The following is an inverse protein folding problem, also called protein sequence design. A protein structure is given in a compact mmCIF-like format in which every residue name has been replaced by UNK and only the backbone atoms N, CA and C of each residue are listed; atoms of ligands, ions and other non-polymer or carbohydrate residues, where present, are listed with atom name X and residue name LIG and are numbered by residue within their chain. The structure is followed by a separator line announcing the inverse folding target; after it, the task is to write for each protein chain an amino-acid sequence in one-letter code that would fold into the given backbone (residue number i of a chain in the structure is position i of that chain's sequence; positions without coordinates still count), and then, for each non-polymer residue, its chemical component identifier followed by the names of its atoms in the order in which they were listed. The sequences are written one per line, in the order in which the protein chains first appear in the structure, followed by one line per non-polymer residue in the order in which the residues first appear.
data_IF_317009422734
#
_entry.id   IF_317009422734
#
_cell.length_a   1.000
_cell.length_b   1.000
_cell.length_c   1.000
_cell.angle_alpha   90.00
_cell.angle_beta   90.00
_cell.angle_gamma   90.00
#
_symmetry.space_group_name_H-M   'P 1'
#
loop_
_entity.id
_entity.type
_entity.pdbx_description
1 polymer ?
#
# COMPACT_ATOMS: atom_id res chain seq x y z
N UNK A 1 -5.75 -5.35 17.68
CA UNK A 1 -5.44 -5.85 16.29
C UNK A 1 -5.28 -7.15 16.82
N UNK A 2 -5.85 -8.41 16.08
CA UNK A 2 -5.08 -9.58 15.96
C UNK A 2 -3.83 -10.13 16.00
N UNK A 3 -2.91 -10.85 15.94
CA UNK A 3 -2.05 -10.71 15.50
C UNK A 3 -1.98 -12.05 14.61
N UNK A 4 -1.34 -11.84 13.17
CA UNK A 4 -1.02 -12.73 12.40
C UNK A 4 0.04 -13.72 12.77
N UNK A 5 -0.41 -15.42 12.71
CA UNK A 5 0.83 -16.20 12.94
C UNK A 5 0.96 -16.73 11.84
N UNK A 6 2.16 -17.25 12.01
CA UNK A 6 2.27 -18.86 10.36
C UNK A 6 1.50 -19.85 10.45
N UNK A 7 1.02 -20.28 11.91
CA UNK A 7 0.20 -21.48 12.19
C UNK A 7 -0.76 -20.90 11.54
N UNK A 8 -1.54 -20.17 11.67
CA UNK A 8 -3.43 -19.41 11.84
C UNK A 8 -3.15 -18.92 10.50
N UNK A 9 -2.15 -18.34 9.79
CA UNK A 9 -1.69 -17.23 8.83
C UNK A 9 -3.17 -17.48 7.98
N UNK A 10 -3.91 -18.20 7.48
CA UNK A 10 -5.03 -18.37 6.01
C UNK A 10 -6.54 -17.63 6.61
N UNK A 11 -6.78 -18.31 7.86
CA UNK A 11 -8.03 -17.92 8.81
C UNK A 11 -7.47 -16.44 9.33
N UNK A 12 -6.66 -16.03 9.94
CA UNK A 12 -6.03 -14.78 10.06
C UNK A 12 -6.44 -13.71 9.23
N UNK A 13 -5.52 -14.11 8.21
CA UNK A 13 -5.88 -13.37 7.23
C UNK A 13 -6.90 -13.42 6.52
N UNK A 14 -8.01 -13.85 6.55
CA UNK A 14 -8.83 -14.13 5.99
C UNK A 14 -10.52 -13.41 6.91
N UNK A 15 -10.04 -13.92 8.06
CA UNK A 15 -10.79 -12.45 9.27
C UNK A 15 -10.16 -11.27 8.91
N UNK A 16 -8.97 -11.37 8.74
CA UNK A 16 -8.65 -9.52 8.70
C UNK A 16 -9.83 -8.90 7.49
N UNK A 17 -9.28 -9.70 6.56
CA UNK A 17 -9.66 -8.83 5.01
C UNK A 17 -11.80 -8.57 5.25
N UNK A 18 -12.36 -9.91 5.99
CA UNK A 18 -13.39 -9.51 6.24
C UNK A 18 -13.67 -8.12 6.79
N UNK A 19 -13.07 -8.00 8.23
CA UNK A 19 -13.28 -6.88 8.84
C UNK A 19 -12.57 -5.37 8.15
N UNK A 20 -11.47 -5.69 7.39
CA UNK A 20 -11.68 -4.47 6.73
C UNK A 20 -12.19 -4.44 5.45
N UNK A 21 -13.08 -5.23 4.78
CA UNK A 21 -14.60 -4.54 3.96
C UNK A 21 -15.69 -3.87 4.95
N UNK A 22 -15.98 -4.65 6.38
CA UNK A 22 -16.87 -3.76 7.03
C UNK A 22 -16.20 -2.42 7.20
N UNK A 23 -15.30 -2.10 7.92
CA UNK A 23 -14.54 -0.76 8.37
C UNK A 23 -12.68 -0.61 8.06
N UNK A 24 -12.88 -0.11 6.99
CA UNK A 24 -11.19 0.84 6.82
C UNK A 24 -10.90 2.04 7.19
N UNK A 25 -12.18 2.71 8.00
CA UNK A 25 -11.49 3.79 8.75
C UNK A 25 -9.93 4.61 9.07
N UNK A 26 -9.49 3.59 9.28
CA UNK A 26 -7.88 3.68 9.57
C UNK A 26 -7.03 4.38 8.50
N UNK A 27 -7.52 3.62 7.59
CA UNK A 27 -7.12 4.08 5.80
C UNK A 27 -6.72 5.38 5.40
N UNK A 28 -8.53 5.69 5.47
CA UNK A 28 -8.87 7.39 5.26
C UNK A 28 -8.28 8.30 6.37
N UNK A 29 -8.60 7.86 7.86
CA UNK A 29 -7.56 8.44 8.70
C UNK A 29 -5.68 8.81 8.36
N UNK A 30 -5.66 7.67 7.87
CA UNK A 30 -4.23 7.67 7.51
C UNK A 30 -3.55 8.58 6.34
N UNK A 31 -4.56 8.30 5.41
CA UNK A 31 -4.40 9.47 3.98
C UNK A 31 -4.85 10.98 4.28
N UNK A 32 -5.82 10.91 5.15
CA UNK A 32 -5.98 12.27 5.60
C UNK A 32 -5.12 12.98 6.25
N UNK A 33 -4.08 12.16 6.92
CA UNK A 33 -2.73 12.89 7.74
C UNK A 33 -1.52 13.35 6.82
N UNK A 34 -1.46 12.17 6.03
CA UNK A 34 -0.92 12.62 5.00
C UNK A 34 -1.44 13.94 4.02
N UNK A 35 -2.01 13.80 3.79
CA UNK A 35 -2.85 14.75 2.88
C UNK A 35 -2.50 16.18 3.64
N UNK A 36 -2.55 16.56 5.29
CA UNK A 36 -2.05 17.46 5.69
C UNK A 36 -0.93 17.87 5.42
N UNK A 37 0.34 16.71 6.23
CA UNK A 37 1.43 16.84 6.03
C UNK A 37 1.99 17.66 4.19
N UNK A 38 1.62 16.80 3.21
CA UNK A 38 1.43 17.21 2.20
C UNK A 38 1.19 19.07 2.37
N UNK A 39 0.21 18.70 2.29
CA UNK A 39 -0.07 21.13 2.45
C UNK A 39 0.86 21.16 3.10
N UNK A 40 1.01 21.02 4.11
CA UNK A 40 2.21 21.81 5.00
C UNK A 40 3.69 22.17 4.15
N UNK A 41 3.66 21.73 2.75
CA UNK A 41 4.48 21.92 2.10
C UNK A 41 6.40 21.15 2.59
N UNK A 42 6.14 20.66 3.69
CA UNK A 42 6.94 19.77 4.45
C UNK A 42 7.86 18.75 3.03
N UNK A 43 9.24 18.76 2.99
CA UNK A 43 9.31 17.63 2.31
C UNK A 43 9.78 16.28 2.75
N UNK A 44 8.74 15.46 2.41
CA UNK A 44 8.32 13.91 2.92
C UNK A 44 8.69 13.06 2.06
N UNK A 45 10.11 11.70 2.71
CA UNK A 45 10.27 10.79 2.01
C UNK A 45 9.43 9.70 0.99
N UNK A 46 9.76 9.99 -0.27
CA UNK A 46 9.04 9.22 -1.33
C UNK A 46 7.12 9.71 -1.55
N UNK A 47 7.09 10.92 -1.39
CA UNK A 47 5.86 11.43 -1.16
C UNK A 47 6.13 12.51 -2.23
N UNK A 48 6.59 13.79 -1.98
CA UNK A 48 6.99 14.95 -2.64
C UNK A 48 8.41 14.59 -2.49
N UNK A 49 9.53 13.91 -2.88
CA UNK A 49 10.81 13.66 -2.89
C UNK A 49 11.13 12.77 -3.35
N UNK A 50 12.48 12.49 -4.32
CA UNK A 50 12.95 11.34 -4.95
C UNK A 50 13.31 10.01 -4.01
N UNK A 51 12.95 8.93 -4.19
CA UNK A 51 13.96 7.96 -3.83
C UNK A 51 15.10 7.48 -3.95
N UNK A 52 15.91 6.76 -2.75
CA UNK A 52 17.63 6.09 -2.65
C UNK A 52 18.20 7.46 -2.61
N UNK A 53 19.34 7.67 -3.53
CA UNK A 53 20.19 8.59 -3.89
C UNK A 53 19.48 10.12 -3.80
N UNK A 54 18.30 10.06 -4.15
CA UNK A 54 17.18 11.35 -4.69
C UNK A 54 16.78 11.81 -3.58
N UNK A 55 16.57 11.00 -2.33
CA UNK A 55 15.92 11.50 -1.20
C UNK A 55 15.61 12.90 -0.84
N UNK A 56 17.15 13.48 -1.35
CA UNK A 56 17.14 15.46 -0.77
C UNK A 56 16.61 16.67 -1.75
N UNK A 57 15.85 14.87 -2.88
CA UNK A 57 15.81 16.65 -4.11
C UNK A 57 13.86 16.71 -3.64
N UNK A 58 13.18 17.93 -3.36
CA UNK A 58 11.76 17.76 -3.45
C UNK A 58 11.84 17.66 -5.37
N UNK A 59 10.26 17.39 -5.29
CA UNK A 59 9.66 17.27 -6.89
C UNK A 59 8.52 18.18 -6.73
N UNK A 60 8.42 18.74 -7.89
CA UNK A 60 6.66 19.85 -7.71
C UNK A 60 5.76 19.07 -7.91
N UNK A 61 4.46 19.49 -7.20
CA UNK A 61 3.38 19.09 -6.83
C UNK A 61 2.22 18.19 -8.13
N UNK A 62 2.91 18.86 -9.26
CA UNK A 62 2.60 18.54 -10.92
C UNK A 62 3.31 17.11 -10.85
N UNK A 63 4.25 16.91 -10.86
CA UNK A 63 5.06 15.94 -10.69
C UNK A 63 5.02 14.49 -10.13
N UNK A 64 4.00 14.52 -9.25
CA UNK A 64 4.12 13.50 -8.31
C UNK A 64 3.38 12.22 -8.81
N UNK A 65 2.43 12.69 -9.63
CA UNK A 65 2.24 10.95 -10.56
C UNK A 65 2.88 10.73 -10.58
N UNK A 66 3.57 11.45 -12.02
CA UNK A 66 5.01 11.11 -13.22
C UNK A 66 5.72 10.17 -12.15
N UNK A 67 6.07 10.47 -11.09
CA UNK A 67 7.11 10.43 -9.92
C UNK A 67 6.42 9.04 -9.59
N UNK A 68 5.88 8.69 -9.27
CA UNK A 68 4.74 7.55 -8.55
C UNK A 68 4.79 6.30 -9.69
N UNK A 69 4.01 6.84 -10.81
CA UNK A 69 4.40 6.14 -12.18
C UNK A 69 5.71 5.16 -12.60
N UNK A 70 6.62 6.47 -12.07
CA UNK A 70 8.37 6.04 -12.96
C UNK A 70 8.62 5.11 -11.62
N UNK A 71 8.63 5.10 -10.24
CA UNK A 71 8.90 4.27 -9.19
C UNK A 71 8.17 2.89 -9.54
N UNK A 72 6.92 2.38 -10.17
CA UNK A 72 6.61 1.71 -10.75
C UNK A 72 7.06 0.64 -11.55
N UNK A 73 7.35 1.13 -12.97
CA UNK A 73 8.00 1.12 -14.10
C UNK A 73 9.02 0.90 -13.62
N UNK A 74 10.19 1.45 -12.78
CA UNK A 74 11.62 1.19 -12.39
C UNK A 74 11.54 0.04 -11.80
N UNK A 75 11.24 -0.41 -10.86
CA UNK A 75 10.91 -1.25 -9.89
C UNK A 75 9.86 -3.05 -10.28
N UNK A 76 9.28 -2.38 -11.62
CA UNK A 76 8.77 -4.21 -12.29
C UNK A 76 9.80 -4.69 -12.79
N UNK A 77 11.01 -5.10 -12.15
CA UNK A 77 12.16 -6.28 -12.81
C UNK A 77 12.01 -6.91 -12.42
N UNK A 78 10.97 -8.43 -12.18
CA UNK A 78 10.84 -9.50 -11.83
C UNK A 78 11.46 -10.62 -12.99
N UNK A 79 12.13 -11.50 -12.82
CA UNK A 79 12.56 -12.61 -14.19
C UNK A 79 12.22 -13.76 -13.76
N UNK A 80 12.50 -14.51 -14.81
CA UNK A 80 12.56 -16.32 -14.61
C UNK A 80 10.66 -16.65 -14.59
N UNK A 81 10.64 -17.48 -13.82
CA UNK A 81 9.10 -18.01 -14.44
C UNK A 81 8.01 -17.42 -13.19
N UNK A 82 6.62 -17.47 -13.58
CA UNK A 82 5.68 -16.50 -13.13
C UNK A 82 5.84 -17.12 -11.51
N UNK A 83 5.59 -16.37 -10.16
CA UNK A 83 5.15 -16.79 -8.82
C UNK A 83 3.91 -17.05 -8.95
N UNK A 84 3.88 -18.79 -8.30
CA UNK A 84 2.67 -19.15 -8.35
C UNK A 84 1.71 -18.60 -7.63
N UNK A 85 0.31 -19.27 -8.33
CA UNK A 85 -0.87 -17.78 -8.02
C UNK A 85 -1.14 -18.23 -6.55
N UNK A 86 -0.97 -19.28 -6.22
CA UNK A 86 -1.56 -19.32 -4.79
C UNK A 86 -0.67 -18.17 -3.40
N UNK A 87 1.05 -18.28 -3.92
CA UNK A 87 1.68 -17.62 -3.39
C UNK A 87 1.42 -15.56 -3.82
N UNK A 88 0.70 -15.60 -5.03
CA UNK A 88 0.75 -14.27 -5.24
C UNK A 88 -0.74 -13.83 -4.51
N UNK A 89 -1.11 -14.51 -4.35
CA UNK A 89 -2.57 -14.52 -3.51
C UNK A 89 -2.58 -14.37 -2.03
N UNK A 90 -1.56 -15.41 -1.05
CA UNK A 90 -1.25 -14.24 0.32
C UNK A 90 -0.32 -13.37 0.14
N UNK A 91 0.30 -13.13 -0.73
CA UNK A 91 1.10 -11.96 -0.82
C UNK A 91 0.32 -10.52 -0.79
N UNK A 92 -1.06 -10.55 -1.64
CA UNK A 92 -1.81 -9.41 -1.83
C UNK A 92 -2.49 -9.62 -0.79
N UNK A 93 -2.61 -10.38 0.05
CA UNK A 93 -3.48 -10.61 1.15
C UNK A 93 -3.12 -9.62 2.63
N UNK A 94 -1.52 -9.98 2.01
CA UNK A 94 -0.78 -9.59 3.24
C UNK A 94 -0.52 -8.10 3.21
N UNK A 95 -0.42 -7.82 2.16
CA UNK A 95 -0.05 -6.73 1.52
C UNK A 95 -1.70 -5.43 1.74
N UNK A 96 -2.81 -6.03 1.56
CA UNK A 96 -4.02 -5.52 2.17
C UNK A 96 -4.12 -5.04 3.70
N UNK A 97 -3.62 -6.61 4.34
CA UNK A 97 -3.31 -6.08 6.05
C UNK A 97 -2.27 -5.28 6.48
N UNK A 98 -1.35 -5.37 5.83
CA UNK A 98 -0.44 -4.43 6.27
C UNK A 98 -0.76 -2.67 6.05
N UNK A 99 -1.94 -2.56 4.82
CA UNK A 99 -2.36 -1.00 4.46
C UNK A 99 -3.10 -0.55 5.45
N UNK A 100 -4.11 -1.75 5.56
CA UNK A 100 -4.97 -1.58 6.71
C UNK A 100 -4.91 -1.72 8.05
N UNK A 101 -3.46 -1.85 8.35
CA UNK A 101 -3.03 -0.79 9.66
C UNK A 101 -3.39 0.27 9.87
N UNK A 102 -3.62 1.33 8.61
CA UNK A 102 -3.69 2.85 9.09
C UNK A 102 -2.08 3.39 9.28
N UNK A 103 -1.37 3.37 8.40
CA UNK A 103 0.17 3.89 8.36
C UNK A 103 1.14 4.02 7.53
N UNK A 104 0.14 3.84 6.09
CA UNK A 104 0.91 3.59 4.59
C UNK A 104 0.23 5.42 4.12
N UNK A 105 -0.51 5.41 4.35
CA UNK A 105 -1.00 7.16 3.86
C UNK A 105 -2.00 6.62 2.52
N UNK A 106 -1.81 4.92 1.77
CA UNK A 106 -2.55 4.40 0.38
C UNK A 106 -3.84 5.37 0.23
N UNK A 107 -4.06 5.86 -0.94
CA UNK A 107 -5.77 6.21 -1.13
C UNK A 107 -6.39 5.04 -1.15
N UNK A 108 -7.92 5.58 -0.78
CA UNK A 108 -8.69 4.63 -0.44
C UNK A 108 -9.17 4.17 -1.49
N UNK A 109 -8.96 5.13 -3.26
CA UNK A 109 -9.59 4.15 -3.92
C UNK A 109 -8.82 3.01 -4.27
N UNK A 110 -7.10 3.32 -4.24
CA UNK A 110 -6.25 1.93 -4.11
C UNK A 110 -6.29 0.47 -3.17
N UNK A 111 -6.74 1.42 -2.10
CA UNK A 111 -6.68 0.41 -0.63
C UNK A 111 -8.11 -0.63 -1.90
N UNK A 112 -9.16 -0.02 -1.38
CA UNK A 112 -10.55 -0.80 -1.67
C UNK A 112 -10.41 -1.32 -3.12
N UNK A 113 -9.29 -1.18 -3.94
CA UNK A 113 -9.22 -1.97 -5.27
C UNK A 113 -8.27 -3.26 -4.99
N UNK A 114 -7.42 -3.14 -4.34
CA UNK A 114 -6.69 -4.09 -3.57
C UNK A 114 -7.11 -4.71 -3.06
N UNK A 115 -8.29 -4.60 -2.40
CA UNK A 115 -8.90 -5.59 -1.02
C UNK A 115 -10.22 -6.43 -1.89
N UNK A 116 -10.70 -5.25 -2.76
CA UNK A 116 -11.37 -6.37 -4.38
C UNK A 116 -10.85 -7.51 -4.47
N UNK A 117 -9.46 -7.31 -5.56
CA UNK A 117 -8.93 -8.20 -5.98
C UNK A 117 -8.14 -9.69 -4.86
N UNK A 118 -7.81 -8.88 -3.54
CA UNK A 118 -7.55 -10.28 -2.50
C UNK A 118 -8.53 -10.74 -2.23
N UNK A 119 -9.88 -10.97 -2.66
CA UNK A 119 -10.87 -11.45 -2.54
C UNK A 119 -11.68 -12.11 -3.98
N UNK A 120 -11.20 -11.85 -5.11
CA UNK A 120 -11.53 -12.10 -6.28
C UNK A 120 -11.04 -13.46 -6.94
N UNK A 121 -10.04 -13.79 -6.65
CA UNK A 121 -9.29 -14.97 -6.47
C UNK A 121 -8.11 -14.54 -8.41
#
# INVERSE_FOLDING_TARGET
MSTLTIRTLYDDIQSRLDELSVDSSAVSESRNTLDRVIAGGEATYGVNTGFGKLANKRIDDNDLSTLQRNLLVSHAVGVGDPVPREITAIMLALKVHALGMGYSGVSETTFGRLLEFSRSG
#
